data_IF_857873256065
#
_entry.id   IF_857873256065
#
_cell.length_a   1.000
_cell.length_b   1.000
_cell.length_c   1.000
_cell.angle_alpha   90.00
_cell.angle_beta   90.00
_cell.angle_gamma   90.00
#
_symmetry.space_group_name_H-M   'P 1'
#
loop_
_entity.id
_entity.type
_entity.pdbx_description
1 polymer ?
#
# COMPACT_ATOMS: atom_id res chain seq x y z
N UNK A 1 65.59 6.85 15.33
CA UNK A 1 64.95 5.97 15.10
C UNK A 1 63.82 7.01 14.93
N UNK A 2 62.67 6.85 14.08
CA UNK A 2 61.79 7.30 13.78
C UNK A 2 60.30 6.97 14.07
N UNK A 3 59.35 6.41 15.30
CA UNK A 3 58.24 5.81 15.65
C UNK A 3 57.29 6.50 14.60
N UNK A 4 56.44 6.07 13.59
CA UNK A 4 55.79 6.25 13.23
C UNK A 4 54.23 5.98 13.61
N UNK A 5 53.60 6.98 14.70
CA UNK A 5 52.16 6.45 15.19
C UNK A 5 51.25 6.49 14.11
N UNK A 6 50.50 5.11 13.79
CA UNK A 6 49.51 4.90 13.22
C UNK A 6 48.20 5.45 13.49
N UNK A 7 47.97 6.57 13.75
CA UNK A 7 46.23 7.27 13.90
C UNK A 7 45.16 6.46 12.91
N UNK A 8 44.90 5.69 13.87
CA UNK A 8 43.13 4.75 13.13
C UNK A 8 42.07 5.72 13.57
N UNK A 9 41.58 6.49 12.30
CA UNK A 9 40.68 7.21 12.70
C UNK A 9 39.37 6.35 12.23
N UNK A 10 38.61 6.30 13.36
CA UNK A 10 37.01 5.29 12.94
C UNK A 10 36.46 6.14 12.48
N UNK A 11 36.05 6.05 10.62
CA UNK A 11 35.10 6.82 10.28
C UNK A 11 34.12 6.50 10.60
N UNK A 12 33.20 7.47 11.59
CA UNK A 12 31.68 7.35 12.06
C UNK A 12 30.85 7.29 10.52
N UNK A 13 30.26 6.12 10.38
CA UNK A 13 29.40 6.37 8.99
C UNK A 13 28.28 7.15 9.34
N UNK A 14 28.03 8.10 8.30
CA UNK A 14 26.81 8.94 8.77
C UNK A 14 25.52 7.64 8.64
N UNK A 15 24.87 7.46 9.63
CA UNK A 15 23.36 6.89 9.92
C UNK A 15 22.82 7.61 8.38
N UNK A 16 22.32 6.93 7.21
CA UNK A 16 21.92 7.26 6.45
C UNK A 16 20.30 6.20 6.87
N UNK A 17 19.45 6.94 7.56
CA UNK A 17 18.43 6.99 7.92
C UNK A 17 17.58 7.36 6.37
N UNK A 18 17.49 5.50 5.91
CA UNK A 18 16.47 5.64 4.80
C UNK A 18 15.18 5.47 5.61
N UNK A 19 14.73 6.78 5.40
CA UNK A 19 13.58 6.38 5.20
C UNK A 19 12.99 5.89 3.86
N UNK A 20 12.23 4.67 4.31
CA UNK A 20 11.63 3.81 3.50
C UNK A 20 10.47 5.23 3.29
N UNK A 21 10.27 5.52 2.13
CA UNK A 21 9.13 6.18 1.80
C UNK A 21 8.40 4.81 1.80
N UNK A 22 7.21 4.56 2.56
CA UNK A 22 6.06 3.49 2.66
C UNK A 22 5.22 4.92 2.10
N UNK A 23 5.27 4.92 0.84
CA UNK A 23 3.94 5.31 0.01
C UNK A 23 2.64 4.13 0.59
N UNK A 24 1.91 5.26 0.98
CA UNK A 24 0.57 4.20 1.38
C UNK A 24 0.69 4.50 -0.06
N UNK A 25 -0.08 2.84 -1.21
CA UNK A 25 -0.05 3.61 -2.42
C UNK A 25 -1.55 3.77 -2.62
N UNK A 26 -1.47 5.13 -3.31
CA UNK A 26 -2.53 5.82 -3.43
C UNK A 26 -3.93 5.26 -4.17
N UNK A 27 -3.25 3.80 -4.61
CA UNK A 27 -4.06 3.66 -5.37
C UNK A 27 -5.62 2.46 -5.21
N UNK A 28 -5.48 2.75 -3.56
CA UNK A 28 -6.82 2.50 -3.46
C UNK A 28 -7.60 3.79 -2.65
N UNK A 29 -6.93 4.40 -2.98
CA UNK A 29 -7.63 5.97 -2.57
C UNK A 29 -8.31 6.85 -4.49
N UNK A 30 -7.83 6.01 -5.25
CA UNK A 30 -8.36 6.09 -6.76
C UNK A 30 -10.25 5.71 -6.92
N UNK A 31 -10.60 6.84 -7.18
CA UNK A 31 -11.87 6.39 -7.36
C UNK A 31 -12.29 5.81 -8.98
N UNK A 32 -12.64 4.97 -9.53
CA UNK A 32 -12.75 4.03 -10.77
C UNK A 32 -13.97 5.20 -11.14
N UNK A 33 -13.04 4.96 -12.56
CA UNK A 33 -14.20 5.31 -13.75
C UNK A 33 -14.65 4.78 -14.30
N UNK A 34 -15.82 4.78 -14.20
CA UNK A 34 -16.97 3.40 -15.13
C UNK A 34 -16.62 3.56 -16.70
N UNK A 35 -16.21 3.04 -17.45
CA UNK A 35 -16.46 3.20 -19.13
C UNK A 35 -18.14 3.31 -19.29
N UNK A 36 -18.03 3.64 -20.32
CA UNK A 36 -19.92 3.62 -21.27
C UNK A 36 -19.93 2.40 -21.78
N UNK A 37 -20.59 1.76 -21.23
CA UNK A 37 -20.98 0.22 -21.65
C UNK A 37 -22.52 0.10 -21.76
N UNK A 38 -22.69 -1.35 -22.67
CA UNK A 38 -24.39 -1.28 -22.29
C UNK A 38 -24.91 -2.61 -21.30
N UNK A 39 -25.87 -2.34 -20.52
CA UNK A 39 -26.44 -2.87 -19.24
C UNK A 39 -26.16 -4.96 -19.21
N UNK A 40 -26.06 -5.28 -20.68
CA UNK A 40 -25.47 -6.85 -20.47
C UNK A 40 -24.12 -6.83 -20.72
N UNK A 41 -22.95 -5.25 -20.32
CA UNK A 41 -21.65 -5.79 -20.13
C UNK A 41 -21.48 -4.96 -18.80
N UNK A 42 -22.54 -5.00 -17.90
CA UNK A 42 -22.02 -4.45 -16.51
C UNK A 42 -21.57 -5.60 -15.70
N UNK A 43 -20.83 -5.69 -14.91
CA UNK A 43 -20.54 -6.01 -13.97
C UNK A 43 -20.36 -6.06 -12.66
N UNK A 44 -20.34 -6.79 -11.94
CA UNK A 44 -20.08 -6.79 -10.55
C UNK A 44 -18.40 -6.65 -9.83
N UNK A 45 -18.00 -5.80 -8.99
CA UNK A 45 -16.61 -5.43 -9.08
C UNK A 45 -16.83 -5.10 -7.40
N UNK A 46 -15.50 -5.30 -6.91
CA UNK A 46 -15.21 -4.55 -5.76
C UNK A 46 -14.35 -3.46 -5.63
N UNK A 47 -14.51 -1.90 -4.99
CA UNK A 47 -13.85 -1.08 -4.48
C UNK A 47 -13.43 -1.06 -3.24
N UNK A 48 -12.46 -0.11 -2.85
CA UNK A 48 -11.90 0.25 -1.35
C UNK A 48 -12.76 1.72 -1.11
N UNK A 49 -13.24 1.70 -0.24
CA UNK A 49 -13.71 3.35 -0.15
C UNK A 49 -13.02 3.93 1.14
N UNK A 50 -12.38 4.87 1.16
CA UNK A 50 -11.40 5.29 2.14
C UNK A 50 -12.54 6.44 3.43
N UNK A 51 -13.82 6.46 2.51
CA UNK A 51 -14.86 7.47 3.48
C UNK A 51 -15.22 6.18 4.59
N UNK A 52 -15.38 5.24 4.12
CA UNK A 52 -16.08 3.67 4.74
C UNK A 52 -15.38 2.70 5.23
N UNK A 53 -13.49 2.99 5.21
CA UNK A 53 -12.62 2.30 5.24
C UNK A 53 -12.96 0.65 5.03
N UNK A 54 -13.48 0.58 4.04
CA UNK A 54 -14.32 -0.99 3.63
C UNK A 54 -14.19 -0.75 2.04
N UNK A 55 -13.97 -2.67 1.51
CA UNK A 55 -14.75 -2.98 0.10
C UNK A 55 -15.69 -3.16 0.04
N UNK A 56 -16.43 -1.81 -0.47
CA UNK A 56 -17.42 -2.07 -1.14
C UNK A 56 -17.97 -2.63 -3.01
N UNK A 57 -19.05 -3.18 -2.63
CA UNK A 57 -19.64 -3.68 -4.26
C UNK A 57 -20.27 -2.48 -5.03
N UNK A 58 -19.34 -2.50 -6.50
CA UNK A 58 -19.89 -1.34 -7.58
C UNK A 58 -20.42 -2.02 -9.11
N UNK A 59 -21.15 -1.84 -9.81
CA UNK A 59 -21.71 -2.29 -10.77
C UNK A 59 -21.54 -1.04 -11.95
N UNK A 60 -21.18 -1.78 -13.07
CA UNK A 60 -20.40 -0.98 -14.21
C UNK A 60 -19.60 -1.95 -15.05
N UNK A 61 -19.05 -0.93 -15.52
CA UNK A 61 -18.29 -1.85 -16.90
C UNK A 61 -16.55 -0.62 -16.06
N UNK A 62 -15.92 -1.88 -15.19
CA UNK A 62 -14.90 -1.55 -15.23
C UNK A 62 -13.69 -2.40 -15.73
N UNK A 63 -12.83 -2.11 -15.56
CA UNK A 63 -11.39 -3.00 -16.46
C UNK A 63 -11.06 -3.64 -14.96
N UNK A 64 -10.26 -4.98 -14.72
CA UNK A 64 -9.35 -4.96 -13.72
C UNK A 64 -8.00 -4.93 -13.55
N UNK A 65 -7.99 -3.85 -15.13
CA UNK A 65 -6.45 -3.11 -14.73
C UNK A 65 -7.02 -1.53 -14.23
N UNK A 66 -8.06 -1.40 -14.08
CA UNK A 66 -8.55 -0.52 -13.57
C UNK A 66 -7.82 -0.29 -12.03
N UNK A 67 -7.29 0.74 -11.70
CA UNK A 67 -6.80 0.98 -10.06
C UNK A 67 -8.25 1.17 -9.25
N UNK A 68 -7.83 0.57 -7.88
CA UNK A 68 -9.05 0.11 -7.21
C UNK A 68 -10.22 -0.70 -7.18
N UNK A 69 -10.12 -1.24 -8.41
CA UNK A 69 -10.88 -2.57 -9.12
C UNK A 69 -10.61 -3.52 -8.62
N UNK A 70 -11.45 -4.48 -7.89
CA UNK A 70 -11.32 -5.90 -7.63
C UNK A 70 -12.39 -7.39 -7.97
N UNK A 71 -12.65 -8.20 -8.36
CA UNK A 71 -12.96 -9.15 -8.82
C UNK A 71 -13.45 -10.09 -7.39
N UNK A 72 -13.18 -9.59 -6.33
CA UNK A 72 -13.87 -10.46 -4.99
C UNK A 72 -12.88 -9.51 -3.93
N UNK A 73 -14.29 -9.51 -2.80
CA UNK A 73 -13.93 -8.68 -1.36
C UNK A 73 -12.49 -9.17 -0.86
N UNK A 74 -12.28 -10.67 -0.78
CA UNK A 74 -10.85 -10.40 -0.65
C UNK A 74 -9.93 -10.38 -1.38
N UNK A 75 -9.55 -10.40 -2.52
CA UNK A 75 -8.59 -9.10 -3.22
C UNK A 75 -8.45 -7.97 -3.03
N UNK A 76 -9.47 -6.96 -2.97
CA UNK A 76 -9.66 -6.02 -2.74
C UNK A 76 -8.90 -5.42 -1.10
N UNK A 77 -9.24 -6.88 0.16
CA UNK A 77 -8.91 -6.81 1.46
C UNK A 77 -7.73 -6.91 1.56
N UNK A 78 -6.53 -7.35 0.24
CA UNK A 78 -5.68 -7.82 -0.11
C UNK A 78 -4.82 -6.74 -0.48
N UNK A 79 -5.26 -5.91 -1.61
CA UNK A 79 -4.67 -5.26 -2.21
C UNK A 79 -4.60 -3.90 -1.82
N UNK A 80 -5.89 -3.57 -1.32
CA UNK A 80 -5.74 -2.40 -0.42
C UNK A 80 -5.69 -2.52 1.34
N UNK A 81 -4.20 -2.63 1.54
CA UNK A 81 -4.48 -3.39 2.82
C UNK A 81 -5.29 -2.32 3.87
N UNK A 82 -5.72 -3.05 4.17
CA UNK A 82 -7.27 -2.16 5.52
C UNK A 82 -5.93 -2.87 7.18
N UNK A 83 -5.65 -1.45 7.33
CA UNK A 83 -4.65 -2.18 8.22
C UNK A 83 -5.47 -1.77 9.59
N UNK A 84 -6.26 -3.05 9.91
CA UNK A 84 -7.15 -3.04 11.24
C UNK A 84 -6.16 -3.26 12.39
N UNK A 85 -4.93 -2.40 12.17
CA UNK A 85 -4.01 -2.74 13.76
C UNK A 85 -3.03 -3.84 13.84
N UNK A 86 -2.92 -4.50 12.68
CA UNK A 86 -2.24 -5.93 12.55
C UNK A 86 -1.40 -6.03 11.36
N UNK A 87 -0.42 -5.67 11.87
CA UNK A 87 1.19 -5.76 11.09
C UNK A 87 1.04 -7.42 10.80
N UNK A 88 0.78 -7.87 9.42
CA UNK A 88 1.37 -9.15 8.73
C UNK A 88 3.17 -9.37 9.46
N UNK A 89 3.99 -8.61 9.93
CA UNK A 89 5.01 -8.78 10.33
C UNK A 89 5.07 -9.17 11.45
N UNK A 90 3.86 -9.48 12.13
CA UNK A 90 4.32 -10.25 14.32
C UNK A 90 4.76 -8.56 14.65
N UNK A 91 5.01 -7.38 14.25
CA UNK A 91 5.49 -6.73 14.88
C UNK A 91 4.44 -5.75 15.73
N UNK A 92 4.77 -6.26 17.25
CA UNK A 92 4.12 -5.78 17.64
C UNK A 92 4.42 -3.93 18.10
N UNK A 93 3.51 -2.99 17.93
CA UNK A 93 3.65 -1.82 18.38
C UNK A 93 3.51 -1.51 19.97
N UNK A 94 4.76 -0.91 20.53
CA UNK A 94 5.05 -0.89 21.78
C UNK A 94 4.75 0.58 22.50
N UNK A 95 3.55 0.81 21.66
CA UNK A 95 2.65 2.16 22.20
C UNK A 95 1.19 1.51 23.13
N UNK A 96 0.84 -0.01 23.71
CA UNK A 96 0.14 0.42 24.54
C UNK A 96 0.57 -0.02 26.06
#
# INVERSE_FOLDING_TARGET
MIAYARLHKSAKQPLYRSFYITCPFPECSVNPSPDVCKESQMADYYTYSSKSDSCVRIRGCYSIYDRNVFLSRDDCRRGCFIYNGVTPSGEMDPRE
#
